data_IF_206285770758
#
_entry.id   IF_206285770758
#
_cell.length_a   1.000
_cell.length_b   1.000
_cell.length_c   1.000
_cell.angle_alpha   90.00
_cell.angle_beta   90.00
_cell.angle_gamma   90.00
#
_symmetry.space_group_name_H-M   'P 1'
#
loop_
_entity.id
_entity.type
_entity.pdbx_description
1 polymer ?
#
# COMPACT_ATOMS: atom_id res chain seq x y z
N UNK A 1 9.24 -6.02 10.95
CA UNK A 1 8.32 -6.12 9.81
C UNK A 1 9.21 -5.54 8.91
N UNK A 2 9.61 -6.25 8.13
CA UNK A 2 9.97 -5.14 6.56
C UNK A 2 8.75 -5.18 5.61
N UNK A 3 8.89 -3.90 5.23
CA UNK A 3 7.42 -3.32 4.48
C UNK A 3 8.59 -3.24 2.89
N UNK A 4 8.20 -3.62 2.34
CA UNK A 4 8.29 -3.78 0.65
C UNK A 4 7.77 -2.65 -0.36
N UNK A 5 6.59 -2.28 0.66
CA UNK A 5 5.75 -0.92 -0.20
C UNK A 5 6.04 0.20 -0.03
N UNK A 6 6.29 1.15 -1.50
CA UNK A 6 6.61 2.99 -1.18
C UNK A 6 5.99 3.47 -1.92
N UNK A 7 5.52 4.55 -1.57
CA UNK A 7 5.14 5.61 -2.28
C UNK A 7 5.76 6.59 -2.37
N UNK A 8 6.37 7.38 -3.17
CA UNK A 8 6.93 8.34 -3.30
C UNK A 8 6.15 10.06 -3.22
N UNK A 9 6.53 10.99 -3.08
CA UNK A 9 5.62 12.44 -2.85
C UNK A 9 5.95 13.12 -4.45
N UNK A 10 5.04 12.00 -5.33
CA UNK A 10 5.86 12.21 -7.51
C UNK A 10 6.97 12.34 -7.60
N UNK A 11 8.11 11.67 -6.88
CA UNK A 11 8.99 11.41 -7.75
C UNK A 11 9.18 10.33 -8.59
N UNK A 12 9.10 9.98 -9.54
CA UNK A 12 9.72 8.68 -10.79
C UNK A 12 10.00 7.59 -9.91
N UNK A 13 9.36 6.20 -9.59
CA UNK A 13 10.04 5.20 -8.71
C UNK A 13 10.70 4.49 -10.29
N UNK A 14 11.93 4.07 -9.69
CA UNK A 14 13.05 3.90 -10.77
C UNK A 14 12.58 2.17 -10.97
N UNK A 15 11.68 1.43 -10.65
CA UNK A 15 11.29 0.01 -11.34
C UNK A 15 9.72 0.40 -11.39
N UNK A 16 9.67 0.46 -12.50
CA UNK A 16 8.64 0.09 -13.56
C UNK A 16 8.68 -1.62 -13.82
N UNK A 17 7.79 -2.25 -13.19
CA UNK A 17 8.09 -4.20 -13.60
C UNK A 17 8.05 -4.03 -15.27
N UNK A 18 8.77 -5.04 -15.87
CA UNK A 18 9.12 -4.53 -17.22
C UNK A 18 7.70 -5.28 -17.68
N UNK A 19 6.94 -4.84 -18.19
CA UNK A 19 5.33 -5.49 -18.93
C UNK A 19 4.12 -4.78 -19.18
N UNK A 20 3.94 -4.48 -20.28
CA UNK A 20 3.34 -3.26 -21.01
C UNK A 20 1.73 -3.63 -20.40
N UNK A 21 1.65 -4.98 -19.61
CA UNK A 21 -0.15 -5.85 -18.90
C UNK A 21 -0.40 -5.55 -17.37
N UNK A 22 0.27 -5.19 -16.65
CA UNK A 22 0.28 -4.61 -15.57
C UNK A 22 -0.97 -4.10 -14.95
N UNK A 23 -2.35 -4.30 -14.27
CA UNK A 23 -3.01 -3.14 -13.41
C UNK A 23 -2.07 -2.45 -12.73
N UNK A 24 -2.28 -1.00 -12.97
CA UNK A 24 -1.68 0.22 -12.41
C UNK A 24 -3.03 0.39 -11.12
N UNK A 25 -2.35 0.82 -9.83
CA UNK A 25 -3.32 1.38 -9.18
C UNK A 25 -2.64 2.87 -8.71
N UNK A 26 -3.92 3.35 -8.70
CA UNK A 26 -3.89 5.03 -8.06
C UNK A 26 -3.92 5.40 -6.94
N UNK A 27 -2.88 5.85 -6.67
CA UNK A 27 -2.70 6.80 -5.09
C UNK A 27 -3.87 6.85 -4.33
N UNK A 28 -4.96 7.87 -4.68
CA UNK A 28 -6.28 8.03 -4.12
C UNK A 28 -7.13 6.71 -4.50
N UNK A 29 -6.96 5.26 -4.81
CA UNK A 29 -7.46 4.22 -4.99
C UNK A 29 -8.20 4.01 -3.46
N UNK A 30 -9.38 3.15 -2.73
CA UNK A 30 -9.60 3.12 -1.39
C UNK A 30 -8.86 1.69 -1.11
N UNK A 31 -8.43 1.55 0.11
CA UNK A 31 -7.72 0.37 0.47
C UNK A 31 -8.81 -0.50 0.10
N UNK A 32 -9.67 -0.75 0.31
CA UNK A 32 -10.97 -2.04 -0.27
C UNK A 32 -10.53 -2.15 -1.85
N UNK A 33 -10.61 -1.56 -2.07
CA UNK A 33 -10.56 -1.84 -3.90
C UNK A 33 -9.31 -2.30 -4.22
N UNK A 34 -8.45 -1.67 -3.73
CA UNK A 34 -7.25 -1.72 -4.07
C UNK A 34 -6.75 -3.42 -3.81
N UNK A 35 -7.29 -3.86 -2.72
CA UNK A 35 -7.09 -5.28 -1.18
C UNK A 35 -7.98 -6.22 -2.04
N UNK A 36 -9.45 -5.93 -2.87
CA UNK A 36 -10.08 -6.80 -3.47
C UNK A 36 -9.52 -7.47 -4.81
N UNK A 37 -9.12 -5.90 -5.38
CA UNK A 37 -8.27 -6.72 -6.92
C UNK A 37 -7.31 -7.06 -6.63
N UNK A 38 -6.29 -7.04 -6.08
CA UNK A 38 -5.24 -7.56 -5.33
C UNK A 38 -5.82 -9.11 -5.11
N UNK A 39 -6.30 -9.73 -4.34
CA UNK A 39 -6.83 -10.95 -4.22
C UNK A 39 -7.51 -11.22 -5.24
N UNK A 40 -8.80 -11.06 -5.86
CA UNK A 40 -9.63 -11.06 -7.13
C UNK A 40 -8.76 -11.97 -8.33
N UNK A 41 -7.58 -11.02 -8.47
CA UNK A 41 -6.80 -11.50 -9.61
C UNK A 41 -5.32 -12.17 -9.03
N UNK A 42 -5.10 -12.25 -8.19
CA UNK A 42 -4.23 -13.27 -7.26
C UNK A 42 -2.60 -12.38 -7.59
N UNK A 43 -3.09 -10.55 -8.00
CA UNK A 43 -2.02 -9.82 -7.57
C UNK A 43 -0.94 -10.07 -6.16
N UNK A 44 0.49 -10.30 -6.08
CA UNK A 44 0.86 -10.13 -4.75
C UNK A 44 1.90 -8.75 -5.21
N UNK A 45 1.58 -8.12 -5.94
CA UNK A 45 2.38 -6.42 -6.56
C UNK A 45 2.02 -5.89 -7.31
N UNK A 46 1.75 -4.34 -7.01
CA UNK A 46 0.90 -3.58 -8.49
C UNK A 46 1.86 -2.21 -8.17
N UNK A 47 1.92 -1.67 -9.30
CA UNK A 47 2.46 -0.45 -9.56
C UNK A 47 1.67 0.76 -9.29
N UNK A 48 1.97 1.94 -8.60
CA UNK A 48 1.12 2.71 -8.30
C UNK A 48 2.02 3.87 -9.25
N UNK A 49 0.91 4.41 -9.76
CA UNK A 49 0.91 6.03 -10.53
C UNK A 49 -0.46 6.68 -10.32
N UNK A 50 0.61 8.23 -10.61
CA UNK A 50 -0.12 9.31 -10.68
C UNK A 50 0.34 10.43 -11.90
N UNK A 51 -0.20 10.77 -12.45
CA UNK A 51 -0.14 11.64 -14.02
C UNK A 51 0.89 10.78 -15.12
N UNK A 52 0.32 9.57 -15.23
CA UNK A 52 1.36 8.72 -16.29
C UNK A 52 3.05 8.50 -15.63
N UNK A 53 3.03 8.78 -14.45
CA UNK A 53 4.39 8.56 -13.75
C UNK A 53 4.08 7.59 -12.41
N UNK A 54 4.94 6.62 -12.93
CA UNK A 54 4.78 5.74 -11.85
C UNK A 54 5.36 6.05 -10.85
N UNK A 55 4.79 5.94 -9.47
CA UNK A 55 5.31 7.05 -8.38
C UNK A 55 5.88 5.60 -7.01
N UNK A 56 5.75 4.36 -7.63
CA UNK A 56 5.71 3.39 -6.08
C UNK A 56 5.47 2.24 -6.32
N UNK A 57 4.95 1.33 -5.39
CA UNK A 57 4.86 0.00 -5.80
C UNK A 57 3.93 -0.62 -4.20
N UNK A 58 3.36 -1.14 -4.21
CA UNK A 58 2.47 -1.84 -3.13
C UNK A 58 2.38 -2.96 -3.00
N UNK A 59 2.51 -3.54 -2.35
CA UNK A 59 2.54 -5.21 -2.17
C UNK A 59 1.11 -5.95 -1.43
N UNK A 60 0.95 -6.62 -1.45
CA UNK A 60 -0.50 -7.28 -0.68
C UNK A 60 -0.01 -7.50 0.61
N UNK A 61 0.91 -8.19 1.16
CA UNK A 61 1.20 -8.56 2.27
C UNK A 61 1.36 -7.33 3.44
N UNK A 62 1.98 -6.36 3.10
CA UNK A 62 2.46 -4.79 3.32
C UNK A 62 0.35 -4.49 3.64
N UNK A 63 -0.04 -4.94 2.87
CA UNK A 63 -1.81 -4.08 3.48
C UNK A 63 -2.60 -4.89 3.95
N UNK A 64 -2.50 -5.82 4.07
CA UNK A 64 -2.61 -7.77 5.02
C UNK A 64 -2.20 -6.85 6.78
N UNK A 65 -0.91 -6.83 6.67
CA UNK A 65 0.06 -6.14 7.27
C UNK A 65 -1.28 -4.98 8.43
N UNK A 66 -1.01 -4.28 7.82
CA UNK A 66 -1.60 -2.69 8.19
C UNK A 66 -3.18 -2.91 8.77
N UNK A 67 -4.05 -3.70 7.88
CA UNK A 67 -5.35 -3.98 8.27
C UNK A 67 -5.46 -4.60 9.74
N UNK A 68 -4.10 -5.50 9.76
CA UNK A 68 -3.84 -6.45 10.81
C UNK A 68 -3.82 -5.91 12.03
N UNK A 69 -3.02 -4.67 11.76
CA UNK A 69 -2.60 -4.04 12.80
C UNK A 69 -2.94 -2.93 13.97
N UNK A 70 -3.42 -3.75 15.00
CA UNK A 70 -4.19 -3.00 16.06
C UNK A 70 -4.87 -3.67 17.00
N UNK A 71 -4.68 -3.84 18.45
CA UNK A 71 -5.67 -4.40 19.69
C UNK A 71 -6.72 -3.48 19.07
N UNK A 72 -8.04 -4.71 18.88
CA UNK A 72 -9.24 -4.61 18.79
C UNK A 72 -9.86 -4.67 17.03
N UNK A 73 -9.53 -5.49 16.26
CA UNK A 73 -10.74 -6.22 15.46
C UNK A 73 -11.89 -5.52 14.91
N UNK A 74 -12.77 -5.34 15.42
CA UNK A 74 -14.33 -4.93 15.21
C UNK A 74 -14.61 -3.62 15.06
N UNK A 75 -13.85 -2.41 15.51
CA UNK A 75 -14.35 -1.13 15.33
C UNK A 75 -13.26 -0.65 14.75
N UNK A 76 -11.89 -0.98 14.50
CA UNK A 76 -10.76 -0.03 13.61
C UNK A 76 -10.82 -0.27 12.42
N UNK A 77 -11.37 -2.24 11.79
CA UNK A 77 -10.97 -2.53 10.14
C UNK A 77 -11.99 -1.83 9.20
N UNK A 78 -13.35 -1.42 9.96
CA UNK A 78 -14.38 -0.62 9.17
C UNK A 78 -13.88 0.68 8.50
N UNK A 79 -13.03 1.64 10.08
CA UNK A 79 -12.81 2.57 9.83
C UNK A 79 -11.20 2.58 8.86
N UNK A 80 -10.14 1.76 8.47
CA UNK A 80 -8.97 1.87 7.80
C UNK A 80 -9.67 1.25 6.39
N UNK A 81 -10.82 0.77 5.97
CA UNK A 81 -10.76 0.50 4.67
C UNK A 81 -11.29 0.87 3.77
N UNK A 82 -12.12 2.30 4.61
CA UNK A 82 -12.06 4.02 4.04
C UNK A 82 -11.25 4.66 3.75
N UNK A 83 -9.66 4.32 4.20
CA UNK A 83 -8.25 5.07 3.34
C UNK A 83 -8.04 4.49 2.37
N UNK A 84 -7.03 6.22 1.41
CA UNK A 84 -6.63 5.93 0.33
C UNK A 84 -5.17 5.36 0.37
N UNK A 85 -5.08 4.88 -0.81
CA UNK A 85 -3.61 4.06 -0.52
C UNK A 85 -2.20 5.00 -0.17
N UNK A 86 -2.21 6.14 -0.31
CA UNK A 86 -0.78 7.54 -0.44
C UNK A 86 -1.09 7.26 1.28
N UNK A 87 -2.52 7.75 2.19
CA UNK A 87 -2.09 7.66 3.43
C UNK A 87 -1.85 6.59 4.29
N UNK A 88 -2.18 5.22 3.96
CA UNK A 88 -2.28 3.96 3.98
C UNK A 88 -0.88 3.76 4.27
N UNK A 89 0.19 3.77 3.31
CA UNK A 89 1.32 3.01 3.08
C UNK A 89 2.68 4.20 3.72
N UNK A 90 2.31 5.69 3.86
CA UNK A 90 2.85 6.92 4.73
C UNK A 90 2.51 5.88 6.25
N UNK A 91 1.38 6.00 6.85
CA UNK A 91 1.03 5.38 7.90
C UNK A 91 1.37 4.26 8.29
N UNK A 92 2.34 3.19 7.46
CA UNK A 92 2.72 1.70 7.46
C UNK A 92 4.20 2.22 7.73
N UNK A 93 4.80 3.47 7.06
CA UNK A 93 6.58 3.58 7.13
C UNK A 93 6.75 3.78 8.39
N UNK A 94 5.34 5.31 8.75
CA UNK A 94 5.74 5.97 10.38
C UNK A 94 5.86 4.76 11.74
N UNK A 95 4.94 3.57 11.51
CA UNK A 95 4.61 2.39 12.11
C UNK A 95 6.13 2.05 12.47
N UNK A 96 6.95 1.25 11.28
CA UNK A 96 8.05 1.08 11.33
C UNK A 96 9.22 1.49 11.81
N UNK A 97 9.45 3.52 11.52
CA UNK A 97 10.28 4.09 12.38
C UNK A 97 10.22 3.97 14.09
N UNK A 98 8.89 4.13 14.34
CA UNK A 98 8.77 3.93 16.03
C UNK A 98 9.02 2.53 16.70
N UNK A 99 9.28 1.62 15.80
CA UNK A 99 9.47 -0.01 16.72
C UNK A 99 11.18 0.09 16.86
N UNK A 100 11.81 1.15 16.32
CA UNK A 100 13.49 0.87 16.58
C UNK A 100 13.92 1.86 17.42
N UNK A 101 13.26 3.04 18.02
CA UNK A 101 13.69 4.00 18.83
C UNK A 101 12.76 3.62 20.28
N UNK A 102 12.57 2.42 20.55
CA UNK A 102 12.00 1.59 21.87
C UNK A 102 12.75 1.23 22.61
N UNK A 103 14.10 0.64 22.27
CA UNK A 103 14.96 -0.49 22.97
C UNK A 103 16.27 0.37 23.52
#
# INVERSE_FOLDING_TARGET
MSISSIITNGSAYPYVPDGDVFHKLHPDQLLTEVVKLMVDNNYQMLPVCENDTCIGVVCLDDLIAFLFHGQNYHELLFHKLNFDLRSTILTLMSLHQKSSLSS
#
